data_IF_980758868702
#
_entry.id   IF_980758868702
#
_cell.length_a   1.000
_cell.length_b   1.000
_cell.length_c   1.000
_cell.angle_alpha   90.00
_cell.angle_beta   90.00
_cell.angle_gamma   90.00
#
_symmetry.space_group_name_H-M   'P 1'
#
loop_
_entity.id
_entity.type
_entity.pdbx_description
1 polymer ?
#
# COMPACT_ATOMS: atom_id res chain seq x y z
N UNK A 1 -38.88 51.57 36.81
CA UNK A 1 -39.16 50.80 36.60
C UNK A 1 -38.56 49.97 35.56
N UNK A 2 -37.75 48.94 35.20
CA UNK A 2 -37.14 48.13 33.98
C UNK A 2 -37.23 46.58 34.52
N UNK A 3 -37.72 45.89 33.66
CA UNK A 3 -37.75 44.87 33.91
C UNK A 3 -36.34 43.56 33.37
N UNK A 4 -36.10 42.67 35.01
CA UNK A 4 -35.08 42.29 34.54
C UNK A 4 -35.46 40.99 33.88
N UNK A 5 -34.84 40.49 32.59
CA UNK A 5 -34.53 39.43 32.12
C UNK A 5 -33.62 38.64 32.24
N UNK A 6 -34.27 37.39 33.03
CA UNK A 6 -33.60 36.38 33.85
C UNK A 6 -33.56 35.38 32.78
N UNK A 7 -32.26 35.57 31.99
CA UNK A 7 -31.54 34.00 30.94
C UNK A 7 -31.83 32.78 32.01
N UNK A 8 -32.35 32.25 31.32
CA UNK A 8 -31.93 30.44 32.04
C UNK A 8 -30.81 29.99 30.80
N UNK A 9 -30.08 29.69 31.37
CA UNK A 9 -28.89 28.84 30.85
C UNK A 9 -29.05 27.47 30.74
N UNK A 10 -30.03 26.33 30.03
CA UNK A 10 -30.65 25.51 29.89
C UNK A 10 -28.69 25.10 29.35
N UNK A 11 -27.96 24.12 30.29
CA UNK A 11 -26.75 23.66 30.29
C UNK A 11 -27.20 22.09 29.87
N UNK A 12 -26.94 21.96 28.82
CA UNK A 12 -27.44 20.76 27.88
C UNK A 12 -26.10 19.59 28.30
N UNK A 13 -26.12 19.31 29.46
CA UNK A 13 -24.82 17.98 29.45
C UNK A 13 -25.19 16.83 28.79
N UNK A 14 -25.08 16.71 27.65
CA UNK A 14 -24.78 15.74 26.50
C UNK A 14 -24.05 15.07 27.48
N UNK A 15 -23.87 14.26 28.31
CA UNK A 15 -23.20 13.08 29.00
C UNK A 15 -23.41 11.74 27.88
N UNK A 16 -22.78 12.09 26.71
CA UNK A 16 -22.79 10.97 25.28
C UNK A 16 -22.55 9.48 26.16
N UNK A 17 -23.56 8.79 25.86
CA UNK A 17 -23.33 7.08 26.49
C UNK A 17 -22.82 6.87 25.18
N UNK A 18 -21.17 6.68 25.11
CA UNK A 18 -20.02 6.48 24.85
C UNK A 18 -20.25 4.66 24.92
N UNK A 19 -20.48 4.14 23.63
CA UNK A 19 -21.06 2.56 23.82
C UNK A 19 -20.04 1.60 24.41
N UNK A 20 -19.94 0.29 24.96
CA UNK A 20 -18.78 -0.54 25.48
C UNK A 20 -17.62 -0.31 24.56
N UNK A 21 -16.80 -1.10 24.86
CA UNK A 21 -15.27 -0.57 24.18
C UNK A 21 -15.59 -2.19 23.55
N UNK A 22 -14.66 -2.38 22.23
CA UNK A 22 -14.95 -3.42 21.75
C UNK A 22 -13.36 -4.30 22.69
N UNK A 23 -14.07 -5.32 22.89
CA UNK A 23 -13.20 -6.07 23.85
C UNK A 23 -12.47 -7.40 22.69
N UNK A 24 -11.32 -7.46 22.87
CA UNK A 24 -10.19 -8.26 21.56
C UNK A 24 -9.13 -8.92 22.49
N UNK A 25 -8.95 -10.08 22.43
CA UNK A 25 -8.00 -11.27 23.11
C UNK A 25 -7.05 -10.88 21.65
N UNK A 26 -5.63 -10.31 22.10
CA UNK A 26 -4.92 -10.05 20.61
C UNK A 26 -3.73 -11.31 21.49
N UNK A 27 -4.36 -12.07 21.98
CA UNK A 27 -3.55 -13.81 21.89
C UNK A 27 -3.98 -14.45 20.86
N UNK A 28 -5.05 -14.81 20.72
CA UNK A 28 -6.11 -15.31 19.60
C UNK A 28 -6.44 -15.11 18.63
N UNK A 29 -5.85 -15.71 17.47
CA UNK A 29 -5.76 -15.28 15.88
C UNK A 29 -8.00 -15.61 15.89
N UNK A 30 -8.34 -16.25 16.58
CA UNK A 30 -9.98 -16.24 16.08
C UNK A 30 -10.63 -15.52 16.65
N UNK A 31 -9.92 -14.48 17.58
CA UNK A 31 -10.52 -13.20 18.25
C UNK A 31 -10.81 -11.68 17.64
N UNK A 32 -9.26 -11.99 16.74
CA UNK A 32 -8.60 -10.88 16.28
C UNK A 32 -9.43 -10.68 14.71
N UNK A 33 -9.34 -12.66 14.40
CA UNK A 33 -10.69 -12.20 13.01
C UNK A 33 -11.82 -12.31 13.09
N UNK A 34 -12.22 -12.07 14.05
CA UNK A 34 -14.08 -11.72 14.59
C UNK A 34 -13.92 -10.33 14.91
N UNK A 35 -13.02 -9.57 15.38
CA UNK A 35 -12.99 -7.87 15.65
C UNK A 35 -12.92 -7.77 14.23
N UNK A 36 -12.18 -7.84 13.30
CA UNK A 36 -11.37 -8.02 12.11
C UNK A 36 -12.62 -7.86 10.95
N UNK A 37 -13.51 -8.87 10.99
CA UNK A 37 -15.00 -9.25 10.72
C UNK A 37 -16.15 -8.26 10.53
N UNK A 38 -16.28 -7.51 12.38
CA UNK A 38 -16.84 -6.80 12.62
C UNK A 38 -16.85 -5.51 12.44
N UNK A 39 -15.78 -5.13 12.40
CA UNK A 39 -15.00 -3.99 11.92
C UNK A 39 -15.16 -3.87 10.27
N UNK A 40 -14.50 -4.64 9.62
CA UNK A 40 -14.90 -4.96 7.87
C UNK A 40 -16.64 -4.80 7.73
N UNK A 41 -17.78 -5.62 8.58
CA UNK A 41 -18.98 -5.49 8.24
C UNK A 41 -19.42 -3.92 8.73
N UNK A 42 -18.68 -2.89 9.30
CA UNK A 42 -19.07 -1.13 9.86
C UNK A 42 -18.61 -0.81 8.79
N UNK A 43 -17.54 -0.64 8.07
CA UNK A 43 -16.25 -0.46 6.77
C UNK A 43 -17.57 -0.17 5.87
N UNK A 44 -17.94 -1.51 5.28
CA UNK A 44 -19.37 -1.67 4.52
C UNK A 44 -20.49 -0.98 4.40
N UNK A 45 -20.73 -0.68 6.01
CA UNK A 45 -21.93 -0.12 5.68
C UNK A 45 -21.92 1.48 5.44
N UNK A 46 -20.15 2.28 5.13
CA UNK A 46 -20.61 3.69 4.58
C UNK A 46 -20.77 3.37 2.79
N UNK A 47 -20.59 1.95 2.27
CA UNK A 47 -20.14 1.79 1.05
C UNK A 47 -21.35 1.39 0.42
N UNK A 48 -22.13 2.43 -0.64
CA UNK A 48 -23.43 2.48 -1.44
C UNK A 48 -23.23 2.18 -2.53
N UNK A 49 -22.00 2.04 -3.36
CA UNK A 49 -21.65 2.04 -4.76
C UNK A 49 -22.43 1.03 -5.22
N UNK A 50 -22.81 -0.05 -4.65
CA UNK A 50 -23.34 -1.90 -5.12
C UNK A 50 -25.10 -1.34 -5.20
N UNK A 51 -25.39 -0.54 -4.64
CA UNK A 51 -26.68 0.22 -4.86
C UNK A 51 -27.66 0.53 -6.19
N UNK A 52 -28.39 0.28 -6.52
CA UNK A 52 -29.24 1.17 -7.52
C UNK A 52 -29.44 2.51 -7.49
N UNK A 53 -28.28 2.96 -8.76
CA UNK A 53 -27.82 4.58 -9.29
C UNK A 53 -27.35 4.96 -8.61
N UNK A 54 -26.43 4.18 -7.93
CA UNK A 54 -25.00 4.81 -7.18
C UNK A 54 -23.57 4.26 -8.72
N UNK A 55 -22.60 4.50 -8.01
CA UNK A 55 -21.26 4.18 -8.74
C UNK A 55 -21.07 3.17 -8.28
N UNK A 56 -20.28 1.92 -9.15
CA UNK A 56 -19.57 0.92 -8.30
C UNK A 56 -18.19 1.51 -7.90
N UNK A 57 -17.36 0.88 -6.99
CA UNK A 57 -16.29 0.87 -6.46
C UNK A 57 -15.80 2.41 -5.78
N UNK A 58 -16.69 3.24 -5.83
CA UNK A 58 -16.58 4.40 -5.56
C UNK A 58 -17.13 4.73 -3.75
N UNK A 59 -16.48 5.35 -2.60
CA UNK A 59 -17.02 5.85 -1.74
C UNK A 59 -17.91 6.87 -2.11
N UNK A 60 -18.99 7.40 -1.22
CA UNK A 60 -19.44 8.81 -1.07
C UNK A 60 -18.84 10.22 -1.28
N UNK A 61 -18.82 10.35 -2.46
CA UNK A 61 -18.20 11.44 -2.81
C UNK A 61 -17.74 11.85 -4.08
N UNK A 62 -16.76 12.58 -4.76
CA UNK A 62 -16.01 13.95 -4.32
C UNK A 62 -16.94 15.03 -3.36
N UNK A 63 -16.49 15.39 -2.31
CA UNK A 63 -16.75 16.68 -2.04
C UNK A 63 -17.60 17.50 -2.96
N UNK A 64 -18.43 18.49 -2.86
CA UNK A 64 -19.20 18.69 -1.74
C UNK A 64 -20.58 17.45 -1.91
N UNK A 65 -20.24 16.28 -2.31
CA UNK A 65 -21.33 15.18 -2.61
C UNK A 65 -21.28 13.98 -1.30
N UNK A 66 -19.94 13.89 -0.68
CA UNK A 66 -19.56 12.82 0.35
C UNK A 66 -18.36 13.18 0.91
N UNK A 67 -17.95 13.00 1.85
CA UNK A 67 -16.30 13.43 2.05
C UNK A 67 -14.94 12.83 1.51
N UNK A 68 -15.66 11.77 0.72
CA UNK A 68 -14.22 10.88 0.11
C UNK A 68 -13.79 11.36 -1.37
N UNK A 69 -12.66 11.22 -1.61
CA UNK A 69 -12.01 11.52 -2.76
C UNK A 69 -11.96 10.02 -3.39
N UNK A 70 -11.70 9.88 -4.97
CA UNK A 70 -11.92 8.78 -5.96
C UNK A 70 -10.68 7.91 -5.00
N UNK A 71 -9.88 7.89 -4.90
CA UNK A 71 -8.57 7.14 -4.41
C UNK A 71 -8.42 6.51 -3.33
N UNK A 72 -9.31 7.10 -2.42
CA UNK A 72 -9.33 6.50 -1.16
C UNK A 72 -10.19 4.75 -1.40
N UNK A 73 -11.14 5.12 -2.11
CA UNK A 73 -11.96 3.88 -2.09
C UNK A 73 -10.88 2.70 -2.74
N UNK A 74 -10.10 2.93 -3.71
CA UNK A 74 -9.06 2.32 -4.51
C UNK A 74 -7.84 1.72 -3.47
N UNK A 75 -7.82 2.30 -1.81
CA UNK A 75 -7.32 2.06 -1.16
C UNK A 75 -8.17 1.20 -0.37
N UNK A 76 -9.15 1.50 0.19
CA UNK A 76 -10.49 0.33 0.57
C UNK A 76 -10.54 -0.51 -0.19
N UNK A 77 -10.89 -0.82 -1.48
CA UNK A 77 -10.55 -2.28 -1.78
C UNK A 77 -8.81 -2.89 -2.06
N UNK A 78 -8.30 -2.18 -1.97
CA UNK A 78 -7.21 -2.97 -1.35
C UNK A 78 -6.94 -3.54 0.03
N UNK A 79 -7.48 -2.62 1.46
CA UNK A 79 -7.44 -3.56 2.62
C UNK A 79 -8.81 -4.65 2.64
N UNK A 80 -10.14 -4.52 1.81
CA UNK A 80 -10.16 -5.73 1.95
C UNK A 80 -9.78 -7.16 1.00
N UNK A 81 -9.06 -6.79 0.16
CA UNK A 81 -8.34 -8.18 -0.36
C UNK A 81 -7.33 -7.96 0.81
N UNK A 82 -6.26 -7.21 1.81
CA UNK A 82 -5.97 -8.03 2.76
C UNK A 82 -6.71 -8.55 4.04
N UNK A 83 -7.46 -8.32 3.95
CA UNK A 83 -8.54 -9.11 5.02
C UNK A 83 -8.83 -10.19 4.41
N UNK A 84 -9.29 -10.29 3.43
CA UNK A 84 -9.48 -11.69 3.04
C UNK A 84 -8.49 -12.82 2.61
N UNK A 85 -7.20 -12.18 2.56
CA UNK A 85 -5.82 -13.10 1.93
C UNK A 85 -5.74 -13.18 3.87
N UNK A 86 -5.65 -11.98 4.57
CA UNK A 86 -5.20 -12.51 6.38
C UNK A 86 -6.50 -13.65 7.08
N UNK A 87 -7.77 -13.14 6.69
CA UNK A 87 -8.85 -14.03 7.69
C UNK A 87 -9.28 -15.17 6.66
N UNK A 88 -9.48 -15.39 5.37
CA UNK A 88 -9.52 -16.59 4.50
C UNK A 88 -11.56 -15.69 4.54
N UNK A 89 -12.09 -14.74 4.89
CA UNK A 89 -13.50 -14.42 4.63
C UNK A 89 -13.88 -13.61 3.55
N UNK A 90 -14.40 -14.42 2.70
CA UNK A 90 -14.82 -14.13 1.12
C UNK A 90 -15.86 -13.23 0.82
N UNK A 91 -16.22 -12.88 1.86
CA UNK A 91 -17.78 -11.84 2.13
C UNK A 91 -17.55 -10.81 0.97
N UNK A 92 -16.98 -10.20 0.84
CA UNK A 92 -16.28 -8.88 0.13
C UNK A 92 -16.02 -8.75 -1.53
N UNK A 93 -15.59 -10.29 -1.71
CA UNK A 93 -14.41 -10.61 -3.20
C UNK A 93 -15.10 -10.46 -4.30
N UNK A 94 -16.11 -10.95 -4.75
CA UNK A 94 -16.99 -10.40 -5.62
C UNK A 94 -17.37 -8.90 -5.50
N UNK A 95 -17.45 -8.57 -5.14
CA UNK A 95 -18.05 -7.08 -4.37
C UNK A 95 -16.76 -6.01 -4.79
N UNK A 96 -15.28 -6.59 -4.49
CA UNK A 96 -14.26 -5.61 -4.50
C UNK A 96 -13.78 -6.37 -5.93
N UNK A 97 -13.97 -7.72 -6.56
CA UNK A 97 -13.88 -7.77 -7.86
C UNK A 97 -14.39 -6.58 -8.95
N UNK A 98 -15.63 -7.02 -8.42
CA UNK A 98 -16.63 -5.88 -9.81
C UNK A 98 -16.38 -4.22 -9.55
N UNK A 99 -15.76 -3.91 -8.20
CA UNK A 99 -15.52 -2.53 -7.89
C UNK A 99 -14.43 -1.76 -8.81
N UNK A 100 -12.85 -2.78 -8.83
CA UNK A 100 -11.74 -2.72 -9.18
C UNK A 100 -12.21 -2.63 -10.84
N UNK A 101 -12.94 -3.33 -10.91
CA UNK A 101 -12.94 -3.70 -12.60
C UNK A 101 -13.69 -2.19 -13.18
N UNK A 102 -15.04 -2.22 -12.61
CA UNK A 102 -15.62 -1.27 -13.24
C UNK A 102 -14.81 0.54 -13.15
N UNK A 103 -13.71 0.28 -12.56
CA UNK A 103 -12.47 1.73 -12.27
C UNK A 103 -11.49 1.47 -12.81
N UNK A 104 -11.81 0.61 -13.59
CA UNK A 104 -10.37 0.10 -14.30
C UNK A 104 -9.78 0.98 -15.91
N UNK A 105 -11.14 1.91 -15.85
CA UNK A 105 -10.62 2.22 -17.50
C UNK A 105 -10.65 2.04 -18.57
N UNK A 106 -11.47 0.73 -19.16
CA UNK A 106 -11.84 -0.14 -19.80
C UNK A 106 -11.94 0.82 -21.73
N UNK A 107 -11.38 0.25 -22.27
CA UNK A 107 -10.14 -0.46 -22.86
C UNK A 107 -8.84 -0.40 -22.57
N UNK A 108 -8.40 0.92 -22.08
CA UNK A 108 -7.30 1.20 -21.71
C UNK A 108 -6.53 0.41 -20.77
N UNK A 109 -7.55 0.12 -19.62
CA UNK A 109 -6.65 -0.71 -18.14
C UNK A 109 -5.61 0.08 -17.44
N UNK A 110 -5.81 1.25 -17.16
CA UNK A 110 -4.65 1.92 -16.57
C UNK A 110 -5.21 2.75 -15.00
N UNK A 111 -6.50 2.82 -14.54
CA UNK A 111 -7.25 3.54 -13.68
C UNK A 111 -6.78 4.75 -13.87
N UNK A 112 -7.23 5.48 -15.64
CA UNK A 112 -7.60 6.76 -15.33
C UNK A 112 -8.97 6.90 -16.28
N UNK A 113 -9.53 6.95 -15.53
CA UNK A 113 -11.43 7.27 -16.17
C UNK A 113 -11.48 8.55 -16.65
N UNK A 114 -11.96 9.05 -17.17
CA UNK A 114 -12.30 10.18 -17.74
C UNK A 114 -13.27 11.45 -17.04
N UNK A 115 -13.86 10.67 -15.55
CA UNK A 115 -14.72 11.38 -15.00
C UNK A 115 -14.27 11.55 -13.83
N UNK A 116 -12.90 10.95 -13.59
CA UNK A 116 -12.02 11.75 -12.46
C UNK A 116 -11.21 12.49 -12.94
N UNK A 117 -11.35 12.77 -13.82
CA UNK A 117 -9.50 13.36 -14.50
C UNK A 117 -9.42 15.17 -13.38
N UNK A 118 -10.79 15.67 -13.24
CA UNK A 118 -10.63 16.93 -11.70
C UNK A 118 -9.65 16.94 -11.08
N UNK A 119 -9.53 15.53 -10.56
CA UNK A 119 -8.97 15.59 -9.41
C UNK A 119 -7.58 14.19 -9.65
N UNK A 120 -7.30 13.72 -10.98
CA UNK A 120 -6.51 12.57 -11.03
C UNK A 120 -5.21 12.73 -11.09
N UNK A 121 -4.38 12.44 -9.79
CA UNK A 121 -3.15 12.62 -9.49
C UNK A 121 -2.46 11.46 -9.70
N UNK A 122 -1.23 11.07 -9.79
CA UNK A 122 -0.22 10.05 -10.28
C UNK A 122 -0.84 8.94 -8.88
N UNK A 123 -0.45 9.56 -7.57
CA UNK A 123 -1.13 8.92 -6.31
C UNK A 123 -2.65 8.36 -6.55
N UNK A 124 -3.46 9.34 -6.95
CA UNK A 124 -4.61 8.69 -6.96
C UNK A 124 -4.89 7.69 -7.59
N UNK A 125 -4.31 7.42 -8.78
CA UNK A 125 -4.19 6.01 -9.82
C UNK A 125 -3.35 5.21 -9.02
N UNK A 126 -2.24 5.48 -8.48
CA UNK A 126 -1.03 4.81 -7.95
C UNK A 126 -1.96 3.88 -7.14
N UNK A 127 -2.84 3.92 -5.79
CA UNK A 127 -3.41 3.32 -5.01
C UNK A 127 -4.57 2.66 -5.68
N UNK A 128 -4.90 2.86 -6.81
CA UNK A 128 -6.17 1.65 -7.49
C UNK A 128 -4.96 0.85 -8.30
N UNK A 129 -3.72 1.05 -8.80
CA UNK A 129 -2.89 -0.12 -9.34
C UNK A 129 -2.20 -0.61 -8.13
N UNK A 130 -1.86 -0.15 -7.45
CA UNK A 130 -1.30 -0.90 -5.95
C UNK A 130 -2.13 -2.06 -5.46
N UNK A 131 -3.68 -1.73 -5.42
CA UNK A 131 -4.60 -2.33 -4.98
C UNK A 131 -4.59 -3.46 -5.50
N UNK A 132 -4.61 -3.37 -7.13
CA UNK A 132 -4.67 -4.85 -8.25
C UNK A 132 -3.16 -5.00 -8.12
N UNK A 133 -1.62 -4.44 -7.35
CA UNK A 133 -0.84 -5.60 -7.78
C UNK A 133 -1.06 -6.17 -6.60
N UNK A 134 -1.45 -5.83 -5.68
CA UNK A 134 -1.50 -6.62 -4.21
C UNK A 134 -2.51 -7.84 -4.65
N UNK A 135 -3.92 -7.57 -5.31
CA UNK A 135 -4.73 -8.50 -5.79
C UNK A 135 -4.03 -9.93 -6.32
N UNK A 136 -2.74 -9.79 -7.40
CA UNK A 136 -1.71 -10.22 -8.12
C UNK A 136 -0.84 -11.02 -6.94
N UNK A 137 -0.40 -10.35 -6.26
CA UNK A 137 0.07 -10.90 -5.31
C UNK A 137 -0.43 -12.19 -4.26
N UNK A 138 -1.11 -11.88 -3.59
CA UNK A 138 -2.11 -12.62 -2.91
C UNK A 138 -2.77 -13.68 -3.88
N UNK A 139 -2.64 -13.79 -4.64
CA UNK A 139 -3.75 -14.43 -5.55
C UNK A 139 -5.24 -14.64 -5.50
N UNK A 140 -5.56 -13.17 -5.22
CA UNK A 140 -6.75 -12.75 -5.02
C UNK A 140 -7.52 -13.22 -6.60
N UNK A 141 -8.71 -13.66 -6.48
CA UNK A 141 -10.05 -14.18 -7.31
C UNK A 141 -9.37 -13.95 -8.84
N UNK A 142 -9.35 -14.31 -9.91
CA UNK A 142 -9.01 -13.26 -10.77
C UNK A 142 -10.68 -13.21 -11.40
N UNK A 143 -9.99 -11.84 -12.40
CA UNK A 143 -11.14 -11.76 -13.00
C UNK A 143 -11.59 -12.60 -14.25
N UNK A 144 -12.51 -12.81 -14.91
CA UNK A 144 -13.39 -13.20 -15.90
C UNK A 144 -11.74 -13.07 -16.82
N UNK A 145 -11.51 -14.38 -18.03
CA UNK A 145 -10.31 -14.08 -19.03
C UNK A 145 -10.77 -13.06 -19.57
N UNK A 146 -12.36 -12.86 -19.85
CA UNK A 146 -12.31 -11.48 -21.33
C UNK A 146 -12.34 -10.15 -20.64
N UNK A 147 -11.51 -10.29 -19.32
CA UNK A 147 -11.53 -8.77 -18.99
C UNK A 147 -10.18 -8.64 -18.00
N UNK A 148 -9.98 -7.55 -17.68
CA UNK A 148 -8.31 -7.09 -17.44
C UNK A 148 -7.76 -7.65 -16.24
N UNK A 149 -6.68 -8.15 -16.38
CA UNK A 149 -6.30 -8.56 -15.21
C UNK A 149 -5.77 -8.21 -14.17
N UNK A 150 -5.42 -8.40 -12.72
CA UNK A 150 -4.88 -7.50 -11.77
C UNK A 150 -3.10 -6.83 -12.34
N UNK A 151 -2.51 -7.99 -12.22
CA UNK A 151 -1.25 -7.82 -12.99
C UNK A 151 -1.07 -6.90 -14.32
N UNK A 152 -1.95 -6.81 -15.04
CA UNK A 152 -2.00 -6.58 -16.38
C UNK A 152 -2.32 -4.50 -16.03
N UNK A 153 -3.08 -4.66 -15.24
CA UNK A 153 -3.89 -3.25 -14.53
C UNK A 153 -2.61 -2.44 -13.98
N UNK A 154 -1.79 -3.16 -12.67
CA UNK A 154 -0.76 -2.60 -12.14
C UNK A 154 0.18 -1.89 -13.36
N UNK A 155 0.41 -2.75 -14.17
CA UNK A 155 1.04 -3.13 -15.18
C UNK A 155 0.86 -1.58 -16.07
N UNK A 156 -0.53 -1.17 -16.68
CA UNK A 156 -0.77 -0.53 -16.94
C UNK A 156 -0.63 1.37 -16.36
N UNK A 157 -0.64 1.08 -14.99
CA UNK A 157 -0.48 2.43 -14.01
C UNK A 157 0.88 2.69 -14.45
N UNK A 158 1.45 2.02 -13.97
CA UNK A 158 2.90 1.76 -13.84
C UNK A 158 2.95 2.46 -15.32
N UNK A 159 3.32 1.95 -16.57
CA UNK A 159 3.56 2.48 -17.35
C UNK A 159 3.08 3.84 -18.16
N UNK A 160 1.99 4.16 -17.65
CA UNK A 160 1.52 5.31 -17.85
C UNK A 160 2.06 6.19 -16.86
N UNK A 161 2.63 5.91 -15.88
CA UNK A 161 3.07 6.94 -14.83
C UNK A 161 4.85 6.82 -15.34
N UNK A 162 5.39 5.78 -16.06
CA UNK A 162 6.86 6.13 -16.78
C UNK A 162 7.07 7.09 -17.88
N UNK A 163 6.11 6.88 -18.43
CA UNK A 163 5.72 8.20 -19.66
C UNK A 163 5.73 9.56 -19.00
N UNK A 164 5.25 9.48 -17.90
CA UNK A 164 5.10 11.25 -17.34
C UNK A 164 6.24 11.15 -16.81
N UNK A 165 7.54 10.46 -16.27
CA UNK A 165 8.47 11.00 -15.80
C UNK A 165 9.70 12.02 -16.43
N UNK A 166 8.85 13.42 -15.83
CA UNK A 166 9.51 14.89 -15.94
C UNK A 166 11.01 15.18 -16.16
N UNK A 167 11.88 15.17 -17.40
CA UNK A 167 13.07 15.15 -16.99
C UNK A 167 13.52 17.15 -17.31
N UNK A 168 11.94 17.90 -17.70
CA UNK A 168 12.46 19.34 -17.57
C UNK A 168 12.62 19.73 -16.48
N UNK A 169 12.37 19.74 -15.08
CA UNK A 169 12.47 20.29 -13.98
C UNK A 169 12.57 19.49 -13.09
N UNK A 170 13.93 20.06 -11.63
CA UNK A 170 13.88 18.53 -10.83
C UNK A 170 14.87 17.76 -11.15
N UNK A 171 15.55 17.92 -12.34
CA UNK A 171 16.29 16.45 -12.67
C UNK A 171 15.20 15.36 -12.79
N UNK A 172 13.59 15.43 -13.12
CA UNK A 172 13.35 14.00 -12.68
C UNK A 172 12.26 14.25 -11.74
N UNK A 173 11.18 13.33 -11.83
CA UNK A 173 10.14 13.02 -10.62
C UNK A 173 9.03 13.44 -11.48
N UNK A 174 7.76 12.89 -10.94
CA UNK A 174 6.44 12.53 -11.22
C UNK A 174 6.04 14.03 -10.67
N UNK A 175 4.72 14.67 -11.35
CA UNK A 175 4.39 15.65 -10.92
C UNK A 175 3.29 14.65 -10.10
N UNK A 176 2.28 15.77 -9.08
CA UNK A 176 1.24 14.92 -8.22
C UNK A 176 0.32 14.68 -8.75
N UNK A 177 -0.37 16.14 -9.92
CA UNK A 177 -1.30 15.79 -10.45
C UNK A 177 -0.92 15.59 -12.18
N UNK A 178 -1.63 14.88 -12.60
CA UNK A 178 -1.47 14.33 -14.14
C UNK A 178 -1.93 15.23 -15.05
N UNK A 179 -3.11 15.75 -15.18
CA UNK A 179 -3.42 16.85 -16.03
C UNK A 179 -2.39 18.16 -15.61
N UNK A 180 -1.81 18.91 -16.81
CA UNK A 180 -1.02 19.93 -16.53
C UNK A 180 -1.96 21.42 -15.86
N UNK A 181 -3.19 21.25 -16.27
CA UNK A 181 -4.24 22.26 -16.07
C UNK A 181 -4.60 21.82 -14.29
N UNK A 182 -4.54 20.93 -13.54
CA UNK A 182 -4.99 20.51 -12.41
C UNK A 182 -4.22 21.48 -11.32
N UNK A 183 -4.92 22.24 -10.42
CA UNK A 183 -3.91 22.94 -8.83
C UNK A 183 -2.86 21.55 -8.26
N UNK A 184 -1.83 22.25 -8.60
CA UNK A 184 -0.76 21.05 -7.82
C UNK A 184 -0.07 20.55 -8.87
N UNK A 185 -0.34 20.64 -10.08
CA UNK A 185 0.41 20.19 -10.70
C UNK A 185 2.13 20.29 -10.99
N UNK A 186 2.28 22.03 -10.40
CA UNK A 186 4.00 22.68 -9.97
C UNK A 186 4.26 21.79 -8.88
N UNK A 187 3.28 20.80 -8.14
CA UNK A 187 4.27 20.03 -7.19
C UNK A 187 4.64 19.15 -6.96
N UNK A 188 5.50 18.47 -7.07
CA UNK A 188 6.23 17.51 -6.55
C UNK A 188 6.53 16.69 -5.97
N UNK A 189 5.53 15.84 -5.71
CA UNK A 189 5.25 15.21 -4.19
C UNK A 189 6.13 13.74 -3.52
N UNK A 190 6.54 13.65 -2.74
CA UNK A 190 6.87 12.03 -2.19
C UNK A 190 5.98 10.99 -2.46
N UNK A 191 4.59 11.27 -2.12
CA UNK A 191 3.63 10.36 -2.31
C UNK A 191 3.63 9.52 -3.98
N UNK A 192 3.09 10.31 -4.44
CA UNK A 192 3.72 10.28 -6.05
C UNK A 192 4.74 9.19 -6.57
N UNK A 193 5.85 9.59 -6.17
CA UNK A 193 6.73 9.19 -6.92
C UNK A 193 7.38 8.08 -5.91
N UNK A 194 6.78 8.15 -4.89
CA UNK A 194 6.97 6.28 -3.63
C UNK A 194 6.21 5.49 -4.19
N UNK A 195 5.01 6.21 -5.05
CA UNK A 195 4.16 4.63 -5.24
C UNK A 195 4.68 3.90 -6.64
N UNK A 196 5.15 5.34 -7.31
CA UNK A 196 5.90 4.90 -8.78
C UNK A 196 6.75 3.85 -8.49
N UNK A 197 7.58 3.93 -7.24
CA UNK A 197 8.88 3.17 -7.06
C UNK A 197 8.41 1.77 -6.19
N UNK A 198 7.36 2.20 -5.41
CA UNK A 198 6.95 0.91 -5.44
C UNK A 198 5.80 0.06 -5.58
N UNK A 199 5.50 0.35 -6.83
CA UNK A 199 4.82 -0.60 -8.17
C UNK A 199 6.35 -0.94 -9.08
N UNK A 200 7.01 -0.04 -9.13
CA UNK A 200 8.25 -0.96 -9.90
C UNK A 200 8.98 -2.07 -9.02
N UNK A 201 9.12 -1.88 -7.66
CA UNK A 201 9.99 -2.74 -7.07
C UNK A 201 9.00 -4.00 -6.83
N UNK A 202 7.48 -3.52 -7.11
CA UNK A 202 6.85 -4.91 -6.62
C UNK A 202 6.57 -6.00 -7.98
N UNK A 203 6.42 -4.94 -9.30
CA UNK A 203 6.46 -5.74 -10.75
C UNK A 203 7.54 -6.11 -11.26
N UNK A 204 8.84 -5.47 -10.62
CA UNK A 204 10.18 -6.06 -10.53
C UNK A 204 10.10 -7.19 -10.09
N UNK A 205 9.89 -7.78 -8.78
CA UNK A 205 9.71 -9.04 -8.01
C UNK A 205 9.09 -9.60 -8.61
N UNK A 206 7.45 -9.77 -8.84
CA UNK A 206 6.60 -10.35 -9.62
C UNK A 206 6.81 -10.95 -10.89
N UNK A 207 7.62 -10.39 -11.58
CA UNK A 207 7.98 -10.56 -12.96
C UNK A 207 9.39 -11.24 -12.96
N UNK A 208 10.56 -10.67 -12.31
CA UNK A 208 11.95 -10.69 -12.80
C UNK A 208 12.43 -9.74 -13.85
N UNK A 209 11.55 -8.84 -14.50
CA UNK A 209 11.99 -7.67 -15.70
C UNK A 209 12.70 -6.75 -14.75
N UNK A 210 13.83 -6.58 -14.94
CA UNK A 210 14.78 -5.54 -14.38
C UNK A 210 14.88 -3.96 -15.10
N UNK A 211 13.87 -4.09 -16.16
CA UNK A 211 13.06 -2.91 -16.73
C UNK A 211 12.47 -2.28 -15.06
N UNK A 212 11.68 -2.49 -14.69
CA UNK A 212 10.79 -2.08 -13.40
C UNK A 212 11.77 -1.60 -12.03
N UNK A 213 13.05 -2.26 -12.05
CA UNK A 213 14.01 -2.61 -11.07
C UNK A 213 14.83 -1.12 -11.07
N UNK A 214 14.92 -0.81 -12.39
CA UNK A 214 15.48 0.22 -12.84
C UNK A 214 14.99 1.54 -12.64
N UNK A 215 13.58 1.80 -12.99
CA UNK A 215 12.75 2.83 -12.68
C UNK A 215 12.68 3.14 -11.34
N UNK A 216 12.85 1.81 -10.28
CA UNK A 216 12.55 1.67 -8.99
C UNK A 216 13.75 2.63 -8.73
N UNK A 217 14.79 2.27 -9.00
CA UNK A 217 15.68 3.01 -8.86
C UNK A 217 16.40 4.30 -9.10
N UNK A 218 15.63 4.57 -10.09
CA UNK A 218 15.26 5.82 -10.85
C UNK A 218 14.56 6.87 -9.40
N UNK A 219 13.77 6.23 -9.26
CA UNK A 219 12.82 7.44 -8.47
C UNK A 219 13.18 7.20 -7.03
N UNK A 220 13.96 6.24 -6.49
CA UNK A 220 14.53 6.20 -5.15
C UNK A 220 16.20 6.79 -5.30
N UNK A 221 16.16 6.92 -6.41
CA UNK A 221 17.73 8.51 -6.51
C UNK A 221 17.25 9.40 -6.66
N UNK A 222 16.25 9.93 -7.16
CA UNK A 222 15.79 11.10 -7.56
C UNK A 222 14.59 11.43 -6.23
N UNK A 223 14.18 10.89 -5.60
CA UNK A 223 13.65 11.22 -4.44
C UNK A 223 14.52 11.68 -3.32
N UNK A 224 15.74 10.74 -3.20
CA UNK A 224 16.55 10.73 -2.02
C UNK A 224 17.40 11.99 -3.02
N UNK A 225 17.93 12.32 -3.80
CA UNK A 225 18.57 13.64 -4.17
C UNK A 225 17.90 14.51 -4.16
N UNK A 226 16.80 14.61 -4.71
CA UNK A 226 15.98 16.36 -4.12
C UNK A 226 16.09 16.70 -2.52
N UNK A 227 16.12 15.35 -1.97
CA UNK A 227 16.41 15.74 -0.48
C UNK A 227 15.40 15.64 0.28
N UNK A 228 13.98 14.86 -0.28
CA UNK A 228 12.69 14.13 0.15
C UNK A 228 12.82 13.10 1.20
N UNK A 229 13.91 12.21 1.34
CA UNK A 229 14.81 11.62 2.47
C UNK A 229 15.80 12.17 2.52
N UNK A 230 16.10 12.47 4.13
CA UNK A 230 17.35 13.42 4.33
C UNK A 230 18.18 12.03 4.99
N UNK A 231 19.64 12.06 5.26
CA UNK A 231 20.61 11.74 5.52
C UNK A 231 20.08 11.09 6.54
N UNK A 232 19.01 11.12 8.02
CA UNK A 232 18.75 10.67 9.06
C UNK A 232 17.62 10.06 8.83
N UNK A 233 16.96 9.59 7.39
CA UNK A 233 15.69 8.81 6.79
C UNK A 233 14.60 9.59 7.19
N UNK A 234 14.36 10.51 7.42
CA UNK A 234 13.11 11.55 7.68
C UNK A 234 12.72 11.27 5.76
N UNK A 235 11.33 11.24 6.08
CA UNK A 235 10.41 11.46 4.48
C UNK A 235 9.55 12.47 4.70
N UNK A 236 10.16 13.35 4.09
CA UNK A 236 9.53 14.89 4.04
C UNK A 236 8.27 14.75 2.72
N UNK A 237 7.40 15.57 2.66
CA UNK A 237 6.32 15.58 1.47
C UNK A 237 6.53 16.22 -0.04
N UNK A 238 7.12 17.02 0.14
CA UNK A 238 7.71 17.33 -1.40
C UNK A 238 7.89 18.69 -1.65
N UNK A 239 8.17 19.10 -3.33
CA UNK A 239 8.58 20.66 -3.01
C UNK A 239 8.12 21.26 -4.91
N UNK A 240 8.02 22.06 -4.94
CA UNK A 240 7.49 22.71 -6.18
C UNK A 240 8.67 23.34 -7.38
N UNK A 241 8.29 23.08 -8.43
CA UNK A 241 9.10 22.82 -9.61
C UNK A 241 9.70 24.38 -9.94
N UNK A 242 9.10 25.21 -9.38
CA UNK A 242 9.39 26.68 -9.81
C UNK A 242 10.72 27.29 -8.92
N UNK A 243 10.98 26.41 -7.27
CA UNK A 243 11.99 26.42 -6.86
C UNK A 243 12.59 25.15 -6.83
N UNK A 244 13.17 25.14 -7.61
CA UNK A 244 13.92 23.13 -8.58
C UNK A 244 13.66 22.11 -7.18
N UNK A 245 12.55 22.07 -6.70
CA UNK A 245 11.64 21.20 -5.66
C UNK A 245 12.80 21.51 -4.45
N UNK A 246 13.47 22.64 -4.56
CA UNK A 246 14.04 22.72 -2.87
C UNK A 246 13.14 23.12 -1.91
N UNK A 247 11.90 24.12 -1.91
CA UNK A 247 11.24 24.36 -1.16
C UNK A 247 10.57 23.30 -0.07
N UNK A 248 11.40 22.47 0.08
CA UNK A 248 11.12 20.95 0.94
C UNK A 248 9.76 21.54 1.55
N UNK A 249 8.48 20.78 1.79
CA UNK A 249 7.52 20.95 2.84
C UNK A 249 7.97 20.06 3.50
N UNK A 250 8.02 20.44 4.82
CA UNK A 250 9.04 19.36 5.96
C UNK A 250 7.53 18.21 6.95
N UNK A 251 6.94 18.69 6.92
CA UNK A 251 5.20 17.42 6.81
C UNK A 251 5.89 16.06 6.64
N UNK A 252 5.58 15.02 7.55
CA UNK A 252 6.23 14.00 8.06
C UNK A 252 5.11 13.07 7.98
N UNK A 253 4.54 12.29 6.37
CA UNK A 253 3.02 11.42 6.53
C UNK A 253 3.38 10.20 6.82
N UNK A 254 2.70 9.62 7.94
CA UNK A 254 2.65 8.08 7.39
C UNK A 254 2.69 7.05 6.46
N UNK A 255 1.89 7.41 5.46
CA UNK A 255 1.64 7.04 4.03
C UNK A 255 3.08 6.99 3.07
N UNK A 256 3.90 8.37 3.16
CA UNK A 256 5.01 8.59 2.29
C UNK A 256 6.42 7.64 2.94
N UNK A 257 6.57 7.60 4.26
CA UNK A 257 7.26 6.76 4.99
C UNK A 257 7.08 5.31 4.56
N UNK A 258 5.90 4.56 4.41
CA UNK A 258 5.61 3.15 4.50
C UNK A 258 5.16 3.05 3.45
N UNK A 259 5.22 3.78 2.04
CA UNK A 259 5.33 3.60 0.71
C UNK A 259 6.73 3.09 -0.06
N UNK A 260 7.46 4.02 0.78
CA UNK A 260 8.86 3.86 0.48
C UNK A 260 9.43 3.01 1.32
N UNK A 261 9.23 2.46 2.55
CA UNK A 261 9.89 1.41 3.35
C UNK A 261 9.23 -0.12 2.67
N UNK A 262 7.96 -0.21 2.09
CA UNK A 262 7.63 -1.20 1.61
C UNK A 262 8.30 -1.88 0.07
N UNK A 263 8.45 -0.47 -0.21
CA UNK A 263 8.95 -0.72 -1.61
C UNK A 263 10.62 -0.97 -1.84
N UNK A 264 11.23 -0.33 -0.55
CA UNK A 264 12.87 -0.47 -0.01
C UNK A 264 13.03 -2.12 0.12
N UNK A 265 11.74 -2.35 0.78
CA UNK A 265 11.73 -4.15 1.28
C UNK A 265 11.64 -5.20 -0.44
N UNK A 266 10.64 -4.84 -0.81
CA UNK A 266 10.58 -5.56 -2.26
C UNK A 266 12.00 -5.34 -3.12
N UNK A 267 12.66 -4.33 -3.18
CA UNK A 267 14.32 -4.02 -3.73
C UNK A 267 15.05 -5.05 -3.11
N UNK A 268 14.72 -5.11 -1.72
CA UNK A 268 16.08 -6.31 -0.80
C UNK A 268 15.49 -7.66 -1.03
N UNK A 269 14.26 -8.08 -1.81
CA UNK A 269 14.11 -8.88 -1.93
C UNK A 269 14.11 -9.26 -3.24
N UNK A 270 14.19 -8.20 -4.36
CA UNK A 270 14.20 -8.54 -5.39
C UNK A 270 15.46 -8.69 -6.42
N UNK A 271 16.70 -7.85 -5.24
CA UNK A 271 18.09 -8.56 -5.44
C UNK A 271 18.58 -9.58 -4.36
N UNK A 272 17.97 -9.98 -3.84
CA UNK A 272 18.52 -11.08 -3.15
C UNK A 272 19.36 -10.75 -1.99
N UNK A 273 18.92 -9.81 -1.41
CA UNK A 273 19.28 -9.19 -0.02
C UNK A 273 20.47 -8.25 0.01
N UNK A 274 21.04 -7.80 -1.06
CA UNK A 274 21.87 -6.55 -1.46
C UNK A 274 22.00 -5.74 -0.05
N UNK A 275 23.23 -5.46 0.63
CA UNK A 275 23.54 -4.44 1.24
C UNK A 275 23.25 -3.07 1.16
N UNK A 276 23.33 -2.77 -0.10
CA UNK A 276 22.50 -1.13 0.19
C UNK A 276 21.11 -0.94 0.12
N UNK A 277 20.13 -2.09 -0.51
CA UNK A 277 18.89 -2.24 -0.30
C UNK A 277 18.51 -2.56 1.22
N UNK A 278 19.52 -3.23 2.01
CA UNK A 278 19.00 -4.06 3.39
C UNK A 278 19.32 -2.26 4.23
N UNK A 279 20.91 -1.64 3.78
CA UNK A 279 21.21 0.07 4.61
C UNK A 279 19.83 0.85 4.62
N UNK A 280 19.03 0.60 3.57
CA UNK A 280 18.28 1.74 2.74
C UNK A 280 17.03 1.55 3.94
N UNK A 281 16.13 -0.04 3.96
CA UNK A 281 15.24 -0.46 4.38
C UNK A 281 15.24 -0.44 6.02
N UNK A 282 16.40 -0.85 6.54
CA UNK A 282 17.20 -0.65 8.05
C UNK A 282 16.65 0.57 8.88
N UNK A 283 17.97 1.79 7.71
CA UNK A 283 17.55 3.13 8.30
C UNK A 283 16.10 3.62 8.19
N UNK A 284 15.26 3.25 6.99
CA UNK A 284 13.57 3.92 6.86
C UNK A 284 12.89 3.33 8.31
N UNK A 285 13.06 1.92 8.07
CA UNK A 285 12.13 1.50 9.16
C UNK A 285 12.76 1.66 10.67
N UNK A 286 13.55 2.16 11.44
CA UNK A 286 13.96 2.59 12.14
C UNK A 286 13.27 3.92 12.53
N UNK A 287 13.67 4.86 11.23
CA UNK A 287 12.97 6.35 11.87
C UNK A 287 11.58 5.95 11.48
N UNK A 288 11.08 5.33 10.79
CA UNK A 288 9.35 4.67 11.27
C UNK A 288 8.65 4.56 11.99
N UNK A 289 9.37 3.98 12.49
CA UNK A 289 9.43 3.68 14.34
C UNK A 289 9.74 4.36 15.35
N UNK A 290 10.81 5.76 14.99
CA UNK A 290 10.66 6.25 15.86
C UNK A 290 9.90 7.82 15.64
N UNK A 291 9.37 8.14 14.34
CA UNK A 291 8.71 9.21 13.97
C UNK A 291 7.30 8.75 14.58
N UNK A 292 6.51 7.72 13.69
CA UNK A 292 5.24 7.27 13.65
C UNK A 292 4.67 6.41 14.89
N UNK A 293 4.96 5.67 15.89
CA UNK A 293 4.93 4.65 16.95
C UNK A 293 5.82 5.60 17.96
N UNK A 294 4.84 6.37 18.81
CA UNK A 294 6.14 7.13 19.79
C UNK A 294 5.05 6.31 20.93
N UNK A 295 5.85 5.40 21.99
CA UNK A 295 5.39 4.40 23.51
C UNK A 295 4.91 3.00 22.51
N UNK A 296 4.85 3.19 20.66
CA UNK A 296 4.89 1.93 20.04
C UNK A 296 3.13 1.90 19.74
N UNK A 297 2.73 3.20 19.95
CA UNK A 297 0.85 3.09 19.27
C UNK A 297 1.66 4.62 18.41
N UNK A 298 0.31 4.09 16.89
CA UNK A 298 0.63 5.03 16.10
C UNK A 298 -0.18 6.39 15.94
N UNK A 299 0.70 7.05 15.56
CA UNK A 299 0.18 8.55 15.75
C UNK A 299 0.74 9.55 14.38
N UNK A 300 -0.56 9.62 13.77
CA UNK A 300 0.04 10.84 12.28
C UNK A 300 0.38 12.01 13.28
N UNK A 301 1.95 12.21 12.95
CA UNK A 301 2.84 13.54 13.70
C UNK A 301 2.19 14.82 12.74
N UNK A 302 1.90 14.98 11.56
CA UNK A 302 1.47 16.35 11.43
C UNK A 302 0.05 16.82 11.46
N UNK A 303 -0.70 15.82 11.88
CA UNK A 303 -2.37 16.22 12.23
C UNK A 303 -3.02 15.87 13.43
N UNK A 304 -2.42 14.50 13.96
CA UNK A 304 -2.85 14.21 15.27
C UNK A 304 -2.44 14.72 16.37
N UNK A 305 -2.81 15.75 16.94
CA UNK A 305 -1.43 16.56 17.70
C UNK A 305 -2.20 16.27 19.20
N UNK A 306 -1.64 16.56 19.81
CA UNK A 306 -2.10 16.35 21.49
C UNK A 306 -3.67 17.11 21.73
N UNK A 307 -3.03 18.11 21.37
CA UNK A 307 -4.18 18.86 22.20
C UNK A 307 -5.21 19.39 20.84
N UNK A 308 -5.24 19.20 19.54
CA UNK A 308 -6.09 18.94 18.69
C UNK A 308 -5.79 18.21 17.18
N UNK A 309 -6.92 17.51 16.47
CA UNK A 309 -6.87 16.28 15.37
C UNK A 309 -7.06 17.87 14.12
N UNK A 310 -6.09 17.94 13.22
CA UNK A 310 -6.67 18.58 12.33
C UNK A 310 -6.22 17.46 11.16
N UNK A 311 -6.51 16.19 11.02
CA UNK A 311 -6.16 15.55 10.14
C UNK A 311 -7.25 15.68 9.20
N UNK A 312 -7.60 15.72 7.87
CA UNK A 312 -8.02 15.76 6.89
C UNK A 312 -9.12 13.77 6.55
N UNK A 313 -10.15 13.96 5.47
CA UNK A 313 -10.27 13.03 5.06
C UNK A 313 -9.26 11.97 4.36
N UNK A 314 -8.24 12.46 3.89
CA UNK A 314 -6.86 11.75 3.43
C UNK A 314 -6.75 11.00 4.17
N UNK A 315 -6.21 11.79 6.01
CA UNK A 315 -5.11 11.05 6.39
C UNK A 315 -5.96 9.91 7.49
N UNK A 316 -6.53 10.39 7.35
CA UNK A 316 -7.88 9.35 8.73
C UNK A 316 -7.15 7.80 7.89
N UNK A 317 -6.83 7.50 7.04
CA UNK A 317 -6.73 6.10 6.13
C UNK A 317 -5.33 5.86 6.64
N UNK A 318 -4.22 6.45 6.66
CA UNK A 318 -3.12 6.57 6.79
C UNK A 318 -2.40 5.29 7.68
N UNK A 319 -2.83 5.36 8.46
CA UNK A 319 -2.16 4.06 10.00
C UNK A 319 -2.92 2.99 9.49
N UNK A 320 -3.85 2.48 8.93
CA UNK A 320 -3.97 1.29 7.81
C UNK A 320 -3.26 0.68 6.88
N UNK A 321 -2.38 1.92 6.26
CA UNK A 321 -1.30 1.42 4.96
C UNK A 321 0.13 1.27 5.69
N UNK A 322 0.47 2.05 6.80
CA UNK A 322 1.34 1.33 7.53
C UNK A 322 1.69 0.25 8.11
N UNK A 323 0.20 -0.11 9.25
CA UNK A 323 0.18 -1.33 9.48
C UNK A 323 0.78 -2.20 8.51
N UNK A 324 -0.70 -2.37 7.53
CA UNK A 324 -0.43 -3.20 6.26
C UNK A 324 1.00 -3.32 5.62
N UNK A 325 1.82 -2.39 5.78
CA UNK A 325 2.51 -2.46 4.62
C UNK A 325 4.04 -3.30 5.30
N UNK A 326 3.86 -2.54 6.50
CA UNK A 326 4.37 -3.46 7.60
C UNK A 326 4.70 -4.94 7.75
N UNK A 327 3.37 -5.39 8.03
CA UNK A 327 3.27 -6.21 7.49
C UNK A 327 3.79 -7.77 6.54
N UNK A 328 3.52 -7.06 5.11
CA UNK A 328 3.96 -7.48 4.32
C UNK A 328 5.61 -7.41 3.84
N UNK A 329 6.31 -6.49 4.62
CA UNK A 329 7.66 -5.75 4.90
C UNK A 329 8.29 -7.32 5.69
N UNK A 330 7.70 -7.97 6.50
CA UNK A 330 8.13 -9.09 7.49
C UNK A 330 8.43 -10.71 6.64
N UNK A 331 7.25 -9.94 5.42
CA UNK A 331 7.47 -11.35 4.26
C UNK A 331 8.96 -11.90 3.18
N UNK A 332 8.95 -10.04 3.24
CA UNK A 332 10.11 -10.45 1.82
C UNK A 332 11.29 -9.55 2.23
N UNK A 333 11.46 -9.47 3.62
CA UNK A 333 12.85 -9.27 4.61
C UNK A 333 12.33 -9.66 6.09
N UNK A 334 12.60 -11.16 6.34
CA UNK A 334 12.31 -11.42 7.14
C UNK A 334 13.40 -11.35 8.83
N UNK A 335 14.74 -10.80 8.73
CA UNK A 335 14.90 -10.09 9.64
C UNK A 335 14.31 -8.67 10.59
N UNK A 336 13.14 -8.58 9.83
CA UNK A 336 12.99 -6.87 10.74
C UNK A 336 11.73 -7.59 11.03
N UNK A 337 11.08 -9.08 10.86
CA UNK A 337 9.81 -9.59 11.87
C UNK A 337 9.65 -9.43 13.25
N UNK A 338 11.09 -9.51 14.08
CA UNK A 338 10.38 -9.28 15.27
C UNK A 338 10.26 -7.84 15.68
N UNK A 339 10.60 -7.15 15.49
CA UNK A 339 10.81 -5.03 15.29
C UNK A 339 9.62 -5.13 15.01
N UNK A 340 8.98 -5.31 13.99
CA UNK A 340 7.87 -5.18 13.46
C UNK A 340 6.73 -5.36 14.35
N UNK A 341 6.75 -6.73 14.13
CA UNK A 341 5.44 -7.81 15.15
C UNK A 341 5.10 -7.13 16.72
N UNK A 342 6.60 -6.60 17.18
CA UNK A 342 6.35 -5.61 18.21
C UNK A 342 5.38 -4.73 18.25
N UNK A 343 5.66 -3.86 17.20
CA UNK A 343 5.43 -2.50 16.84
C UNK A 343 3.10 -3.00 16.97
N UNK A 344 3.69 -3.67 15.63
CA UNK A 344 2.05 -4.05 15.03
C UNK A 344 1.45 -4.20 16.73
N UNK A 345 1.39 -5.35 17.07
CA UNK A 345 0.66 -5.72 18.28
C UNK A 345 0.76 -4.32 19.17
N UNK A 346 1.68 -3.65 19.70
CA UNK A 346 1.34 -2.54 21.00
C UNK A 346 0.70 -1.44 20.22
N UNK A 347 0.39 -1.09 19.04
CA UNK A 347 -0.31 -0.03 18.21
C UNK A 347 -1.89 -0.66 18.24
N UNK A 348 -1.97 -2.47 17.61
CA UNK A 348 -3.51 -2.75 17.48
C UNK A 348 -3.82 -2.93 18.52
N UNK A 349 -3.47 -2.61 19.77
CA UNK A 349 -3.87 -2.73 20.98
C UNK A 349 -4.88 -0.82 20.93
N UNK A 350 -3.97 -0.26 20.81
CA UNK A 350 -4.50 0.86 20.92
C UNK A 350 -5.55 1.46 20.03
N UNK A 351 -5.34 0.68 18.59
CA UNK A 351 -6.58 1.23 17.46
C UNK A 351 -7.89 0.08 18.00
N UNK A 352 -7.90 -0.76 18.67
CA UNK A 352 -9.20 -1.97 18.85
C UNK A 352 -9.60 -0.94 20.37
N UNK A 353 -8.61 -0.43 21.44
CA UNK A 353 -9.52 0.65 22.56
C UNK A 353 -10.10 1.63 22.03
N UNK A 354 -9.76 2.27 20.95
CA UNK A 354 -10.58 3.62 20.65
C UNK A 354 -12.21 2.78 19.67
N UNK A 355 -12.24 2.22 19.70
CA UNK A 355 -13.43 1.48 18.82
C UNK A 355 -14.37 0.92 20.11
N UNK A 356 -16.12 1.19 20.01
CA UNK A 356 -17.11 0.81 20.25
C UNK A 356 -17.43 -0.57 20.24
N UNK A 357 -18.06 -1.32 20.94
CA UNK A 357 -18.66 -2.69 20.78
C UNK A 357 -19.42 -2.91 19.41
N UNK A 358 -19.93 -2.27 19.01
CA UNK A 358 -20.93 -2.38 17.76
C UNK A 358 -19.52 -2.04 16.66
N UNK A 359 -18.48 -2.23 16.84
CA UNK A 359 -17.14 -2.15 15.67
C UNK A 359 -17.39 -0.57 14.98
N UNK A 360 -18.11 0.45 15.87
CA UNK A 360 -17.46 1.89 14.89
C UNK A 360 -16.06 2.44 15.84
N UNK A 361 -14.82 2.85 15.48
CA UNK A 361 -13.76 2.78 15.66
C UNK A 361 -12.71 4.64 15.45
N UNK A 362 -12.36 4.73 16.63
CA UNK A 362 -12.09 6.33 16.53
C UNK A 362 -11.21 6.19 15.45
N UNK A 363 -10.31 7.44 15.30
CA UNK A 363 -8.38 7.83 14.99
C UNK A 363 -7.67 8.07 16.35
N UNK A 364 -7.77 8.21 17.21
CA UNK A 364 -6.63 8.60 18.14
C UNK A 364 -6.67 7.35 19.30
N UNK A 365 -5.75 6.39 18.42
CA UNK A 365 -5.28 5.39 18.79
C UNK A 365 -4.66 5.39 20.85
N UNK A 366 -3.94 6.71 20.65
CA UNK A 366 -3.41 6.73 21.98
C UNK A 366 -4.06 7.20 23.40
N UNK A 367 -5.59 7.48 23.06
CA UNK A 367 -6.44 8.02 24.03
C UNK A 367 -6.73 6.85 25.24
N UNK A 368 -6.91 5.35 24.61
CA UNK A 368 -7.55 5.11 25.33
C UNK A 368 -9.27 4.38 24.95
N UNK A 369 -9.98 5.31 24.02
CA UNK A 369 -11.21 5.69 24.24
C UNK A 369 -11.72 5.87 22.81
N UNK A 370 -12.87 5.63 22.48
CA UNK A 370 -13.34 6.17 20.98
C UNK A 370 -13.01 7.74 21.44
N UNK A 371 -12.90 8.29 20.09
CA UNK A 371 -12.24 9.96 20.61
C UNK A 371 -14.08 10.78 19.60
N UNK A 372 -15.30 10.02 18.70
CA UNK A 372 -16.28 10.45 17.67
C UNK A 372 -15.68 11.36 16.97
N UNK A 373 -14.38 11.48 16.01
CA UNK A 373 -14.20 11.57 15.04
C UNK A 373 -14.39 11.13 14.07
N UNK A 374 -15.48 12.17 13.25
CA UNK A 374 -16.52 11.33 12.12
C UNK A 374 -16.42 12.31 11.11
N UNK A 375 -16.05 13.91 11.36
CA UNK A 375 -16.36 15.25 10.66
C UNK A 375 -15.93 14.85 9.16
N UNK A 376 -15.10 14.50 8.96
CA UNK A 376 -14.62 13.81 7.92
C UNK A 376 -15.00 12.72 7.31
N UNK A 377 -15.82 12.21 7.72
CA UNK A 377 -16.43 10.57 7.06
C UNK A 377 -15.62 9.63 8.06
N UNK A 378 -16.47 8.48 8.50
CA UNK A 378 -15.61 7.57 9.78
C UNK A 378 -14.97 6.12 8.60
N UNK A 379 -14.68 6.03 7.46
CA UNK A 379 -14.57 4.91 6.43
C UNK A 379 -12.61 4.72 6.34
N UNK A 380 -12.15 5.53 6.72
CA UNK A 380 -10.66 6.08 7.09
C UNK A 380 -10.49 5.06 8.47
N UNK A 381 -11.12 6.06 9.79
CA UNK A 381 -11.09 5.18 10.66
C UNK A 381 -10.91 3.55 10.78
N UNK A 382 -11.93 3.54 10.13
CA UNK A 382 -12.55 1.76 10.18
C UNK A 382 -11.63 1.24 8.90
N UNK A 383 -10.92 1.80 7.88
CA UNK A 383 -10.26 1.11 7.21
C UNK A 383 -8.32 1.14 7.99
N UNK A 384 -8.41 2.03 8.87
CA UNK A 384 -7.49 2.17 10.00
C UNK A 384 -7.39 0.67 10.58
N UNK A 385 -8.56 0.85 11.72
CA UNK A 385 -8.33 -0.43 12.27
C UNK A 385 -8.15 -1.72 11.71
N UNK A 386 -9.02 -1.83 10.80
CA UNK A 386 -9.15 -2.98 9.65
C UNK A 386 -7.92 -3.35 9.48
N UNK A 387 -7.13 -2.57 8.88
CA UNK A 387 -5.71 -2.75 8.58
C UNK A 387 -4.63 -3.35 9.78
N UNK A 388 -4.65 -2.56 10.81
CA UNK A 388 -4.45 -3.20 12.23
C UNK A 388 -4.41 -4.61 12.20
N UNK A 389 -5.73 -4.83 12.46
CA UNK A 389 -6.10 -6.08 12.78
C UNK A 389 -6.27 -7.12 12.18
N UNK A 390 -5.92 -6.98 10.51
CA UNK A 390 -5.38 -7.84 9.62
C UNK A 390 -3.92 -7.99 9.70
N UNK A 391 -3.63 -6.94 9.90
CA UNK A 391 -2.04 -7.41 10.08
C UNK A 391 -1.09 -7.96 11.15
N UNK A 392 -1.88 -7.82 11.84
CA UNK A 392 -1.39 -8.76 13.30
C UNK A 392 -1.73 -10.23 13.30
N UNK A 393 -2.63 -10.56 12.45
CA UNK A 393 -2.14 -12.38 12.01
C UNK A 393 -1.19 -12.84 11.24
N UNK A 394 -0.22 -11.93 11.09
CA UNK A 394 1.70 -12.35 10.37
C UNK A 394 2.01 -13.16 11.81
N UNK A 395 1.54 -12.75 13.04
CA UNK A 395 2.45 -12.95 14.39
C UNK A 395 1.69 -14.55 14.79
N UNK A 396 0.74 -15.00 13.78
CA UNK A 396 -0.10 -16.56 14.41
C UNK A 396 0.24 -17.62 13.52
N UNK A 397 0.15 -16.62 12.27
CA UNK A 397 -0.07 -18.20 11.36
C UNK A 397 1.02 -17.68 10.60
N UNK A 398 1.85 -19.18 9.81
CA UNK A 398 3.20 -18.58 8.93
C UNK A 398 2.10 -18.15 7.19
N UNK A 399 2.21 -16.81 7.28
CA UNK A 399 1.65 -16.38 5.94
C UNK A 399 2.41 -16.12 4.76
N UNK A 400 1.79 -16.82 3.40
CA UNK A 400 3.04 -16.89 2.62
C UNK A 400 2.97 -15.77 1.94
N UNK A 401 4.51 -15.81 1.53
CA UNK A 401 5.17 -14.13 0.77
C UNK A 401 4.34 -13.90 -0.05
N UNK A 402 4.42 -12.63 -0.90
CA UNK A 402 3.68 -12.10 -1.75
C UNK A 402 3.66 -13.20 -3.17
N UNK A 403 2.98 -13.26 -3.91
CA UNK A 403 3.43 -14.27 -5.15
C UNK A 403 4.02 -13.49 -5.99
N UNK A 404 5.11 -14.26 -6.70
CA UNK A 404 5.48 -14.08 -8.27
C UNK A 404 4.85 -15.10 -9.11
N UNK A 405 5.16 -14.62 -10.55
CA UNK A 405 4.58 -15.44 -11.70
C UNK A 405 5.77 -16.57 -11.73
N UNK A 406 6.89 -16.74 -11.20
CA UNK A 406 7.47 -18.18 -10.84
C UNK A 406 6.99 -19.15 -9.33
N UNK A 407 5.99 -18.17 -8.50
CA UNK A 407 5.80 -19.09 -7.58
C UNK A 407 4.28 -19.25 -7.10
N UNK A 408 3.97 -19.37 -8.25
CA UNK A 408 2.41 -19.82 -8.49
C UNK A 408 1.25 -18.31 -8.94
N UNK A 409 1.27 -17.30 -8.63
CA UNK A 409 0.88 -16.20 -8.86
C UNK A 409 0.03 -16.66 -10.31
N UNK A 410 -1.28 -16.18 -10.56
CA UNK A 410 -2.35 -16.54 -11.08
C UNK A 410 -2.36 -15.50 -12.33
N UNK A 411 -2.41 -14.19 -11.70
CA UNK A 411 -2.98 -13.77 -12.35
C UNK A 411 -2.23 -13.29 -14.02
N UNK A 412 -2.86 -13.04 -15.02
CA UNK A 412 -2.03 -12.80 -16.39
C UNK A 412 -1.36 -11.12 -16.49
N UNK A 413 -0.37 -11.19 -16.59
CA UNK A 413 0.01 -9.88 -17.26
C UNK A 413 -0.15 -8.92 -19.02
N UNK A 414 0.00 -8.05 -18.75
CA UNK A 414 -0.07 -6.93 -20.55
C UNK A 414 1.17 -5.96 -20.27
N UNK A 415 2.23 -6.52 -20.77
CA UNK A 415 3.41 -5.42 -20.74
C UNK A 415 3.49 -4.32 -21.58
N UNK A 416 2.06 -4.22 -22.49
CA UNK A 416 1.94 -3.04 -23.09
C UNK A 416 0.38 -2.58 -22.42
N UNK A 417 -0.21 -2.57 -21.10
CA UNK A 417 -0.81 -2.07 -20.64
C UNK A 417 -1.21 -0.83 -20.25
N UNK A 418 -1.65 0.43 -20.70
CA UNK A 418 -1.73 1.62 -20.14
C UNK A 418 -0.80 2.27 -21.05
N UNK A 419 -0.21 1.68 -21.90
CA UNK A 419 0.82 2.78 -22.68
C UNK A 419 1.17 2.16 -24.37
N UNK A 420 1.71 3.22 -24.93
CA UNK A 420 2.58 3.23 -26.05
C UNK A 420 3.99 1.88 -26.10
N UNK A 421 4.14 1.32 -26.60
CA UNK A 421 5.27 -0.01 -26.39
C UNK A 421 7.04 0.43 -26.60
N UNK A 422 6.79 1.72 -26.80
CA UNK A 422 8.26 2.34 -26.71
C UNK A 422 8.52 2.67 -25.62
N UNK A 423 7.84 2.97 -24.46
CA UNK A 423 8.71 3.41 -23.05
C UNK A 423 9.28 2.03 -22.28
N UNK A 424 8.38 1.14 -22.78
CA UNK A 424 8.49 -0.72 -22.09
C UNK A 424 8.67 -1.23 -23.00
N UNK A 425 9.94 -1.46 -23.50
CA UNK A 425 9.97 -2.64 -24.40
C UNK A 425 9.13 -3.99 -24.16
N UNK A 426 8.62 -4.28 -24.88
CA UNK A 426 8.15 -6.08 -24.35
C UNK A 426 9.25 -7.04 -24.42
N UNK A 427 9.52 -7.80 -23.21
CA UNK A 427 10.74 -8.75 -23.45
C UNK A 427 10.11 -9.29 -24.73
N UNK A 428 11.34 -9.59 -25.08
CA UNK A 428 11.41 -10.46 -26.62
C UNK A 428 10.52 -11.74 -26.05
N UNK A 429 9.78 -12.19 -27.50
CA UNK A 429 9.29 -13.79 -26.76
C UNK A 429 10.27 -15.03 -26.76
N UNK A 430 10.24 -15.84 -25.82
CA UNK A 430 10.87 -16.67 -25.97
C UNK A 430 11.03 -17.38 -26.98
N UNK A 431 11.87 -17.78 -27.68
CA UNK A 431 11.88 -18.53 -29.11
C UNK A 431 12.57 -19.69 -28.44
N UNK A 432 11.85 -21.10 -29.47
CA UNK A 432 12.64 -22.15 -29.34
C UNK A 432 13.71 -22.27 -29.28
N UNK A 433 14.88 -21.62 -29.27
CA UNK A 433 16.20 -21.62 -29.55
C UNK A 433 16.48 -21.28 -27.84
N UNK A 434 15.27 -20.28 -27.27
CA UNK A 434 15.84 -20.16 -25.62
C UNK A 434 15.86 -21.43 -25.10
N UNK A 435 14.25 -21.71 -25.41
CA UNK A 435 14.06 -23.39 -24.31
C UNK A 435 14.93 -23.96 -24.51
N UNK A 436 15.84 -24.46 -26.13
CA UNK A 436 16.31 -25.13 -26.00
C UNK A 436 17.84 -24.79 -25.68
N UNK A 437 18.44 -23.80 -25.52
CA UNK A 437 19.70 -23.37 -24.52
C UNK A 437 19.29 -23.63 -22.98
N UNK A 438 18.15 -23.62 -22.54
CA UNK A 438 18.06 -23.38 -20.90
C UNK A 438 18.21 -24.94 -21.17
N UNK A 439 17.36 -26.01 -21.72
CA UNK A 439 17.81 -27.52 -21.58
C UNK A 439 18.95 -28.09 -21.64
N UNK A 440 19.81 -27.54 -22.90
CA UNK A 440 21.36 -27.59 -22.82
C UNK A 440 21.85 -27.40 -21.76
N UNK A 441 22.00 -25.96 -21.15
CA UNK A 441 22.78 -26.03 -20.18
C UNK A 441 22.23 -26.63 -18.51
N UNK A 442 21.11 -26.74 -18.65
CA UNK A 442 20.33 -27.93 -17.57
C UNK A 442 21.10 -28.91 -17.74
N UNK A 443 20.94 -29.52 -18.79
CA UNK A 443 22.11 -31.11 -18.79
C UNK A 443 23.14 -31.17 -18.51
N UNK A 444 23.94 -30.25 -19.24
CA UNK A 444 25.15 -29.96 -18.52
C UNK A 444 25.94 -29.63 -17.33
N UNK A 445 24.66 -29.12 -16.47
CA UNK A 445 24.67 -28.48 -15.22
C UNK A 445 24.60 -29.98 -14.49
N UNK A 446 23.63 -30.61 -14.95
CA UNK A 446 23.43 -32.39 -14.60
C UNK A 446 24.35 -33.37 -14.54
N UNK A 447 25.07 -33.01 -15.94
CA UNK A 447 26.20 -34.31 -15.96
C UNK A 447 27.07 -34.07 -15.46
N UNK A 448 27.48 -32.40 -15.05
CA UNK A 448 29.02 -31.79 -14.79
C UNK A 448 28.57 -32.42 -12.84
N UNK A 449 27.41 -32.51 -12.52
CA UNK A 449 26.96 -32.97 -11.16
C UNK A 449 27.28 -34.28 -10.73
N UNK A 450 26.84 -35.00 -11.79
CA UNK A 450 26.89 -36.53 -11.87
C UNK A 450 27.90 -37.05 -11.92
N UNK A 451 28.91 -36.46 -12.67
CA UNK A 451 30.43 -36.90 -12.97
C UNK A 451 31.40 -36.21 -11.61
N UNK A 452 30.64 -34.69 -10.79
CA UNK A 452 31.68 -34.70 -9.82
C UNK A 452 31.07 -35.88 -8.83
N UNK A 453 29.82 -36.25 -8.43
CA UNK A 453 29.15 -37.16 -7.73
C UNK A 453 29.96 -38.84 -7.67
N UNK A 454 29.99 -38.94 -9.10
CA UNK A 454 31.08 -40.42 -9.68
C UNK A 454 32.19 -40.37 -9.20
N UNK A 455 32.67 -38.98 -9.59
CA UNK A 455 34.56 -38.53 -9.04
C UNK A 455 34.35 -39.01 -7.14
N UNK A 456 33.46 -37.72 -6.53
CA UNK A 456 33.56 -38.18 -4.96
C UNK A 456 33.15 -39.53 -4.51
N UNK A 457 32.68 -40.42 -5.10
CA UNK A 457 32.05 -41.79 -4.47
C UNK A 457 33.11 -43.05 -5.07
N UNK A 458 34.25 -42.64 -6.54
CA UNK A 458 34.80 -43.41 -7.19
C UNK A 458 35.67 -43.38 -5.97
N UNK A 459 36.28 -44.77 -5.46
CA UNK A 459 38.06 -45.15 -4.71
C UNK A 459 38.54 -44.91 -5.39
N UNK A 460 39.07 -43.94 -5.93
CA UNK A 460 40.47 -43.86 -6.99
C UNK A 460 41.84 -42.86 -6.23
N UNK A 461 41.68 -42.87 -5.40
CA UNK A 461 42.32 -42.26 -3.92
C UNK A 461 43.17 -43.32 -3.02
N UNK A 462 42.69 -44.76 -3.19
CA UNK A 462 43.50 -45.28 -2.25
C UNK A 462 44.45 -46.29 -2.50
N UNK A 463 44.93 -46.55 -4.04
CA UNK A 463 45.75 -47.16 -4.66
C UNK A 463 47.06 -46.26 -5.25
N UNK A 464 48.12 -45.26 -4.53
CA UNK A 464 49.42 -44.96 -5.11
C UNK A 464 50.16 -44.49 -3.75
N UNK A 465 50.73 -46.22 -3.75
CA UNK A 465 52.29 -46.55 -2.52
C UNK A 465 52.95 -46.54 -3.98
#
# INVERSE_FOLDING_TARGET
MRPQLVSLLLAFAASGAYGAALEVDLTSSSSIKSAAQLVSHNLMTYYVGNQSGNTPGILPGPPPAGPYYWWEAGAMWGTLVDYWHYTGDTTYNQLATDSLLFQANQPQDNYMPPNWTASLGNDDQGFWGMSAMLAAEVNFPNPPADQPQWLALAQGVFNTQATRWDLTSCNGGLHWQIPSTNGGYDYKNTIANGIFFNLGARLARYTGNSTYARWAEQSWNWTSGVGYIDDRWNVYDGGHQEHNCTDTNPAQWSANAAVILQGSAFMYSYTNGSDIWKTRLDGLLNRTIEVFFPDGIMVEVSCELKDRMQCNTDQHSFKGYMHRWLATITQVAPHTHDTIATVLKTSTKGAVSSCTDDGTCGFRWNTGSYDGDTANGPAGQEMSVLGALSSLLITFEPVQPPLTNFTGGTSQGNPNAGGDPNVIPAPAPLTSADRGGAGVLTALVLVATLVALAWMSGTWSEHGH
#
